data_IF_772593970643
#
_entry.id   IF_772593970643
#
_cell.length_a   1.000
_cell.length_b   1.000
_cell.length_c   1.000
_cell.angle_alpha   90.00
_cell.angle_beta   90.00
_cell.angle_gamma   90.00
#
_symmetry.space_group_name_H-M   'P 1'
#
loop_
_entity.id
_entity.type
_entity.pdbx_description
1 polymer ?
#
# COMPACT_ATOMS: atom_id res chain seq x y z
N UNK A 1 -12.57 2.55 39.64
CA UNK A 1 -13.19 2.41 38.48
C UNK A 1 -12.36 2.56 37.33
N UNK A 2 -10.92 3.41 37.30
CA UNK A 2 -10.07 3.47 36.20
C UNK A 2 -9.19 2.56 35.82
N UNK A 3 -8.61 1.25 37.15
CA UNK A 3 -7.63 0.50 37.33
C UNK A 3 -8.45 -0.75 36.43
N UNK A 4 -9.67 -0.98 36.32
CA UNK A 4 -10.62 -2.02 35.90
C UNK A 4 -10.49 -1.48 34.27
N UNK A 5 -10.57 -0.46 33.79
CA UNK A 5 -10.66 0.02 32.32
C UNK A 5 -9.28 -0.21 31.72
N UNK A 6 -8.31 0.08 32.20
CA UNK A 6 -6.67 0.03 32.36
C UNK A 6 -6.39 -1.57 31.76
N UNK A 7 -6.86 -2.24 33.10
CA UNK A 7 -7.04 -3.73 32.39
C UNK A 7 -7.32 -4.57 31.27
N UNK A 8 -8.59 -4.14 30.97
CA UNK A 8 -9.55 -4.36 29.80
C UNK A 8 -9.32 -3.83 28.44
N UNK A 9 -8.91 -2.70 28.08
CA UNK A 9 -8.52 -2.15 27.10
C UNK A 9 -7.44 -2.49 26.46
N UNK A 10 -6.21 -2.91 27.06
CA UNK A 10 -5.15 -3.78 26.18
C UNK A 10 -5.59 -4.68 25.05
N UNK A 11 -6.41 -5.37 25.75
CA UNK A 11 -6.64 -7.00 25.34
C UNK A 11 -7.51 -6.22 23.66
N UNK A 12 -8.23 -5.67 24.03
CA UNK A 12 -9.43 -5.03 22.62
C UNK A 12 -8.32 -4.09 21.89
N UNK A 13 -7.51 -3.27 22.49
CA UNK A 13 -6.27 -2.81 21.64
C UNK A 13 -5.23 -3.58 20.93
N UNK A 14 -5.07 -5.03 21.70
CA UNK A 14 -4.34 -5.66 20.75
C UNK A 14 -5.45 -6.21 19.62
N UNK A 15 -6.44 -6.98 19.93
CA UNK A 15 -7.44 -7.39 18.67
C UNK A 15 -7.23 -6.46 17.69
N UNK A 16 -7.42 -5.46 17.69
CA UNK A 16 -7.89 -3.83 16.58
C UNK A 16 -5.99 -3.96 15.94
N UNK A 17 -4.93 -4.41 16.76
CA UNK A 17 -3.59 -4.44 16.04
C UNK A 17 -3.64 -5.53 15.24
N UNK A 18 -4.16 -6.52 15.71
CA UNK A 18 -3.69 -7.77 15.33
C UNK A 18 -4.45 -7.96 13.83
N UNK A 19 -5.73 -7.27 13.71
CA UNK A 19 -6.53 -7.41 13.08
C UNK A 19 -6.44 -6.77 11.74
N UNK A 20 -5.52 -5.64 12.67
CA UNK A 20 -4.69 -4.26 11.48
C UNK A 20 -5.80 -3.25 10.71
N UNK A 21 -6.80 -2.97 12.01
CA UNK A 21 -7.97 -2.05 12.08
C UNK A 21 -7.27 -0.39 12.60
N UNK A 22 -7.90 0.25 11.85
CA UNK A 22 -7.63 1.52 12.22
C UNK A 22 -8.14 2.29 13.44
N UNK A 23 -9.54 1.46 14.05
CA UNK A 23 -9.94 1.61 15.50
C UNK A 23 -8.55 1.01 16.70
N UNK A 24 -7.67 -0.05 16.29
CA UNK A 24 -7.20 -0.67 16.99
C UNK A 24 -5.78 0.32 17.43
N UNK A 25 -4.68 0.99 16.51
CA UNK A 25 -4.16 2.16 16.60
C UNK A 25 -4.69 3.22 17.34
N UNK A 26 -5.71 3.79 17.30
CA UNK A 26 -6.79 4.79 18.19
C UNK A 26 -6.94 4.20 19.87
N UNK A 27 -7.13 3.07 19.69
CA UNK A 27 -7.36 2.83 20.97
C UNK A 27 -6.08 2.38 21.45
N UNK A 28 -5.18 1.53 21.65
CA UNK A 28 -3.76 1.55 21.39
C UNK A 28 -3.39 3.25 21.89
N UNK A 29 -2.93 3.67 20.86
CA UNK A 29 -2.36 5.46 21.52
C UNK A 29 -3.51 5.77 22.52
N UNK A 30 -4.98 5.94 22.58
CA UNK A 30 -5.64 6.48 24.18
C UNK A 30 -5.29 5.73 24.95
N UNK A 31 -4.89 4.75 25.10
CA UNK A 31 -4.38 3.66 25.91
C UNK A 31 -3.31 3.91 26.83
N UNK A 32 -2.37 3.99 25.94
CA UNK A 32 -1.29 4.48 26.28
C UNK A 32 -0.65 5.89 26.96
N UNK A 33 -1.58 7.01 26.45
CA UNK A 33 -1.49 8.29 26.88
C UNK A 33 -2.00 8.23 28.33
N UNK A 34 -3.50 7.70 28.47
CA UNK A 34 -3.66 7.17 29.61
C UNK A 34 -2.90 6.26 31.18
N UNK A 35 -2.41 5.77 30.30
CA UNK A 35 -1.76 4.56 31.31
C UNK A 35 -0.14 5.52 31.86
N UNK A 36 0.21 6.28 31.04
CA UNK A 36 1.29 6.95 31.20
C UNK A 36 1.13 8.55 32.14
N UNK A 37 -0.09 8.90 31.89
CA UNK A 37 -0.90 10.13 32.70
C UNK A 37 -0.71 9.44 33.99
N UNK A 38 -1.29 7.86 34.25
CA UNK A 38 -1.58 7.49 35.47
C UNK A 38 -0.39 6.55 36.40
N UNK A 39 0.63 6.56 35.64
CA UNK A 39 1.92 6.26 36.18
C UNK A 39 3.01 7.46 36.48
N UNK A 40 2.91 8.39 35.96
CA UNK A 40 3.48 9.82 36.13
C UNK A 40 2.63 10.07 37.31
N UNK A 41 1.37 9.93 37.77
CA UNK A 41 0.41 10.63 38.64
C UNK A 41 0.90 9.70 40.02
N UNK A 42 1.66 8.20 39.56
CA UNK A 42 1.47 7.34 40.48
C UNK A 42 3.03 7.74 41.37
N UNK A 43 4.03 7.85 40.04
CA UNK A 43 5.52 8.45 40.70
C UNK A 43 5.44 9.34 41.53
N UNK A 44 4.35 10.55 41.09
CA UNK A 44 4.76 11.93 41.66
C UNK A 44 3.86 11.98 43.46
N UNK A 45 2.64 11.18 43.68
CA UNK A 45 2.06 10.86 44.41
C UNK A 45 2.32 9.75 45.31
N UNK A 46 3.09 8.88 45.24
CA UNK A 46 3.54 7.67 46.12
C UNK A 46 5.40 7.59 45.93
N UNK A 47 6.18 7.79 46.81
CA UNK A 47 7.21 7.71 46.79
C UNK A 47 7.94 5.94 46.54
N UNK A 48 9.08 6.75 45.54
CA UNK A 48 9.95 6.05 44.39
C UNK A 48 9.97 4.08 45.56
N UNK A 49 10.16 3.91 46.49
CA UNK A 49 10.55 2.70 46.98
C UNK A 49 9.43 1.07 46.77
N UNK A 50 8.16 2.17 46.23
CA UNK A 50 6.81 0.97 45.50
C UNK A 50 6.44 1.17 44.01
N UNK A 51 7.22 2.29 43.40
CA UNK A 51 6.90 2.65 42.03
C UNK A 51 8.22 2.54 40.97
N UNK A 52 9.05 1.33 41.16
CA UNK A 52 10.29 1.55 39.84
C UNK A 52 9.38 0.58 38.99
N UNK A 53 8.34 -0.31 38.75
CA UNK A 53 7.21 -1.29 37.91
C UNK A 53 6.68 0.03 37.08
N UNK A 54 6.12 1.41 37.97
CA UNK A 54 5.31 2.42 36.54
C UNK A 54 6.58 3.00 36.20
N UNK A 55 7.71 3.32 36.47
CA UNK A 55 9.03 3.45 36.22
C UNK A 55 9.27 2.70 34.50
N UNK A 56 9.20 1.29 34.94
CA UNK A 56 9.71 0.76 33.74
C UNK A 56 8.45 0.56 32.56
N UNK A 57 7.46 0.99 33.18
CA UNK A 57 6.18 0.71 32.53
C UNK A 57 5.87 1.47 31.04
N UNK A 58 6.44 3.36 31.77
CA UNK A 58 6.19 4.37 31.32
C UNK A 58 7.03 4.26 29.89
N UNK A 59 8.81 3.65 30.91
CA UNK A 59 9.47 3.83 29.70
C UNK A 59 8.96 2.94 28.14
N UNK A 60 8.76 1.45 28.57
CA UNK A 60 8.24 1.02 27.63
C UNK A 60 7.16 1.31 26.47
N UNK A 61 6.20 1.45 27.23
CA UNK A 61 5.08 1.91 26.63
C UNK A 61 5.27 3.28 25.80
N UNK A 62 6.00 4.31 26.46
CA UNK A 62 6.70 5.45 25.45
C UNK A 62 7.26 4.91 24.31
N UNK A 63 7.78 4.02 24.44
CA UNK A 63 9.03 3.20 23.33
C UNK A 63 7.99 3.07 21.93
N UNK A 64 7.13 1.60 22.84
CA UNK A 64 6.50 0.95 21.71
C UNK A 64 5.75 1.84 21.29
N UNK A 65 5.12 2.99 21.57
CA UNK A 65 4.27 4.33 20.74
C UNK A 65 4.88 5.11 19.89
N UNK A 66 6.26 5.14 20.09
CA UNK A 66 7.35 5.70 19.39
C UNK A 66 7.09 5.22 17.95
N UNK A 67 7.83 3.78 18.40
CA UNK A 67 7.76 2.64 17.22
C UNK A 67 6.46 2.18 16.37
N UNK A 68 5.17 2.16 17.05
CA UNK A 68 4.03 1.94 16.42
C UNK A 68 3.61 3.28 15.41
N UNK A 69 4.22 4.70 15.84
CA UNK A 69 3.90 5.90 15.25
C UNK A 69 4.95 5.88 13.70
N UNK A 70 5.74 5.13 13.81
CA UNK A 70 6.75 5.38 12.43
C UNK A 70 5.60 4.83 11.29
N UNK A 71 5.98 5.95 10.67
CA UNK A 71 5.32 5.67 9.13
C UNK A 71 5.17 4.64 8.45
N UNK A 72 6.17 4.10 8.34
CA UNK A 72 6.10 2.19 7.81
C UNK A 72 5.36 1.16 8.66
N UNK A 73 5.08 1.64 9.85
CA UNK A 73 3.99 0.59 11.14
C UNK A 73 3.25 0.94 10.78
N UNK A 74 2.43 2.46 10.95
CA UNK A 74 1.27 2.82 11.24
C UNK A 74 0.40 3.17 9.99
N UNK A 75 0.64 3.37 8.63
CA UNK A 75 0.46 3.66 7.41
C UNK A 75 -0.42 2.17 6.86
N UNK A 76 -0.28 0.72 7.11
CA UNK A 76 -0.78 -0.49 7.14
C UNK A 76 -2.40 -0.12 8.02
N UNK A 77 -2.58 0.27 9.35
CA UNK A 77 -3.52 0.20 9.50
C UNK A 77 -4.10 1.60 9.51
N UNK A 78 -3.80 3.03 9.01
CA UNK A 78 -4.51 4.39 8.89
C UNK A 78 -5.02 4.18 7.04
N UNK A 79 -4.74 3.33 6.52
CA UNK A 79 -5.22 2.75 5.05
C UNK A 79 -6.40 2.07 5.03
N UNK A 80 -7.83 3.14 4.69
CA UNK A 80 -8.78 2.58 4.37
C UNK A 80 -8.82 1.90 3.30
N UNK A 81 -8.10 1.55 2.62
CA UNK A 81 -7.81 0.61 1.28
C UNK A 81 -7.17 -0.75 1.64
N UNK A 82 -8.00 -2.05 1.51
CA UNK A 82 -7.79 -3.13 1.93
C UNK A 82 -6.45 -3.91 0.96
N UNK A 83 -5.52 -4.05 2.19
CA UNK A 83 -4.47 -4.94 1.54
C UNK A 83 -4.54 -5.80 -0.18
N UNK A 84 -3.88 -4.67 -1.20
CA UNK A 84 -4.38 -5.20 -2.58
C UNK A 84 -4.73 -4.50 -2.96
N UNK A 85 -4.92 -2.88 -3.02
CA UNK A 85 -5.54 -1.38 -4.12
C UNK A 85 -4.34 -1.54 -4.64
N UNK A 86 -4.43 -1.05 -6.06
CA UNK A 86 -3.38 -0.97 -7.01
C UNK A 86 -2.50 0.46 -6.48
N UNK A 87 -1.49 0.09 -6.65
CA UNK A 87 -1.02 1.62 -6.49
C UNK A 87 -1.08 2.72 -7.58
N UNK A 88 -1.74 2.27 -8.44
CA UNK A 88 -1.55 3.24 -9.19
C UNK A 88 -3.45 2.92 -10.19
N UNK A 89 -4.00 4.69 -9.72
CA UNK A 89 -5.19 4.50 -10.33
C UNK A 89 -5.30 3.90 -11.71
N UNK A 90 -6.20 3.46 -12.03
CA UNK A 90 -6.54 2.67 -13.79
C UNK A 90 -7.69 3.28 -13.99
N UNK A 91 -7.72 3.56 -15.73
CA UNK A 91 -9.18 4.22 -16.01
C UNK A 91 -9.17 3.40 -16.92
N UNK A 92 -10.47 3.16 -17.20
CA UNK A 92 -10.69 2.30 -18.61
C UNK A 92 -10.57 3.27 -19.91
N UNK A 93 -9.10 3.17 -20.37
CA UNK A 93 -9.30 4.05 -21.51
C UNK A 93 -8.80 2.87 -22.69
N UNK A 94 -9.46 2.58 -24.16
CA UNK A 94 -8.94 1.52 -24.60
C UNK A 94 -8.30 2.57 -25.85
N UNK A 95 -6.70 2.10 -25.85
CA UNK A 95 -5.88 2.35 -26.44
C UNK A 95 -5.16 1.29 -27.29
N UNK A 96 -5.25 1.21 -28.70
CA UNK A 96 -4.46 0.48 -29.65
C UNK A 96 -3.25 0.46 -29.82
N UNK A 97 -2.31 -0.48 -29.14
CA UNK A 97 -1.32 -0.99 -29.15
C UNK A 97 -0.51 -2.51 -29.80
N UNK A 98 0.83 -2.38 -29.90
CA UNK A 98 1.31 -3.69 -30.54
C UNK A 98 2.26 -3.97 -29.02
N UNK A 99 2.24 -4.91 -28.97
CA UNK A 99 3.25 -5.84 -27.91
C UNK A 99 3.94 -6.94 -28.77
N UNK A 100 5.52 -6.59 -28.76
CA UNK A 100 6.45 -7.54 -29.68
C UNK A 100 6.81 -8.08 -28.48
N UNK A 101 7.17 -9.65 -28.79
CA UNK A 101 7.87 -10.58 -28.22
C UNK A 101 9.05 -11.08 -29.02
N UNK A 102 9.51 -12.11 -28.95
CA UNK A 102 11.12 -12.64 -29.60
C UNK A 102 10.20 -13.19 -30.59
N UNK A 103 9.40 -14.00 -30.89
CA UNK A 103 8.39 -14.90 -31.74
C UNK A 103 7.21 -14.86 -31.90
N UNK A 104 6.82 -13.81 -31.74
CA UNK A 104 5.11 -13.10 -31.68
C UNK A 104 5.12 -11.75 -31.67
N UNK A 105 3.73 -10.92 -32.63
CA UNK A 105 3.54 -9.82 -32.46
C UNK A 105 1.96 -9.73 -32.27
N UNK A 106 1.57 -8.92 -31.68
CA UNK A 106 0.00 -8.71 -31.23
C UNK A 106 -0.41 -7.50 -31.43
N UNK A 107 -1.35 -7.28 -32.33
CA UNK A 107 -1.71 -5.31 -32.20
C UNK A 107 -3.47 -6.06 -30.90
N UNK A 108 -3.18 -4.99 -30.29
CA UNK A 108 -4.43 -5.07 -29.57
C UNK A 108 -5.18 -3.91 -28.84
N UNK A 109 -6.31 -3.89 -28.08
CA UNK A 109 -6.46 -2.44 -27.70
C UNK A 109 -6.68 -2.97 -25.61
N UNK A 110 -5.86 -2.16 -25.07
CA UNK A 110 -6.34 -1.49 -23.85
C UNK A 110 -7.59 -1.89 -23.08
N UNK A 111 -7.24 -2.92 -22.03
CA UNK A 111 -8.57 -3.00 -21.28
C UNK A 111 -8.78 -1.72 -19.84
N UNK A 112 -7.58 -1.48 -19.79
CA UNK A 112 -7.61 -0.15 -18.52
C UNK A 112 -5.72 0.12 -18.68
N UNK A 113 -5.78 1.45 -18.53
CA UNK A 113 -4.35 2.10 -18.47
C UNK A 113 -4.18 2.72 -17.53
N UNK A 114 -3.03 2.49 -16.97
CA UNK A 114 -2.22 3.70 -15.75
C UNK A 114 -1.15 3.72 -15.78
N UNK A 115 -0.20 4.98 -14.49
CA UNK A 115 1.16 5.53 -15.09
C UNK A 115 2.00 4.48 -15.19
N UNK A 116 1.90 3.53 -14.04
CA UNK A 116 2.78 1.74 -14.27
C UNK A 116 2.74 0.44 -15.22
N UNK A 117 1.38 0.57 -16.01
CA UNK A 117 1.20 0.12 -17.46
C UNK A 117 -0.37 -0.17 -17.59
N UNK A 118 -0.66 -1.35 -17.93
CA UNK A 118 -2.39 -1.80 -18.61
C UNK A 118 -2.25 -3.17 -18.88
N UNK A 119 -3.98 -3.34 -19.16
CA UNK A 119 -4.12 -4.82 -19.26
C UNK A 119 -4.75 -4.78 -21.03
N UNK A 120 -4.50 -6.11 -21.43
CA UNK A 120 -5.11 -6.50 -22.35
C UNK A 120 -5.53 -7.86 -22.70
N UNK A 121 -6.52 -7.84 -23.40
CA UNK A 121 -6.86 -9.55 -23.56
C UNK A 121 -6.21 -10.58 -24.53
N UNK A 122 -5.17 -10.98 -24.40
CA UNK A 122 -4.38 -12.33 -25.29
C UNK A 122 -5.05 -13.84 -25.29
N UNK A 123 -6.00 -13.53 -26.10
CA UNK A 123 -6.06 -15.27 -26.09
C UNK A 123 -5.20 -16.33 -26.67
N UNK A 124 -4.87 -17.22 -25.95
CA UNK A 124 -4.20 -18.47 -26.15
C UNK A 124 -2.30 -17.47 -25.88
N UNK A 125 -2.56 -16.92 -24.48
CA UNK A 125 -1.03 -16.27 -24.62
C UNK A 125 -0.20 -17.06 -24.24
N UNK A 126 0.66 -16.94 -24.53
CA UNK A 126 2.31 -17.76 -24.84
C UNK A 126 3.60 -17.03 -23.83
N UNK A 127 2.84 -16.01 -23.52
CA UNK A 127 3.54 -15.68 -22.82
C UNK A 127 4.12 -15.90 -21.15
N UNK A 128 5.10 -15.97 -20.70
CA UNK A 128 5.51 -16.30 -19.43
C UNK A 128 5.32 -15.26 -18.24
N UNK A 129 5.01 -15.74 -17.55
CA UNK A 129 5.20 -14.48 -16.11
C UNK A 129 6.38 -13.50 -16.08
N UNK A 130 6.34 -12.79 -15.64
CA UNK A 130 8.52 -11.84 -16.02
C UNK A 130 8.49 -11.84 -17.10
N UNK A 131 7.95 -12.52 -17.98
CA UNK A 131 8.98 -12.13 -19.75
C UNK A 131 8.76 -10.76 -20.27
N UNK A 132 9.66 -10.19 -20.60
CA UNK A 132 9.92 -9.01 -21.77
C UNK A 132 9.32 -8.85 -22.59
N UNK A 133 8.68 -7.84 -23.29
CA UNK A 133 7.63 -7.44 -23.80
C UNK A 133 8.46 -6.05 -24.20
N UNK A 134 8.34 -6.29 -25.41
CA UNK A 134 8.40 -4.91 -26.27
C UNK A 134 7.08 -4.02 -26.76
N UNK A 135 6.90 -2.82 -25.80
CA UNK A 135 5.23 -2.21 -26.68
C UNK A 135 5.11 -1.03 -27.31
N UNK A 136 4.54 -1.24 -28.63
CA UNK A 136 4.57 0.43 -29.05
C UNK A 136 2.88 0.95 -28.79
N UNK A 137 2.82 2.21 -28.47
CA UNK A 137 1.62 2.49 -28.36
C UNK A 137 1.52 3.77 -28.91
N UNK A 138 0.30 4.16 -29.40
CA UNK A 138 0.36 5.39 -30.42
C UNK A 138 -0.75 6.17 -29.37
N UNK A 139 0.06 7.42 -29.10
CA UNK A 139 -0.93 9.08 -28.76
C UNK A 139 -0.34 10.35 -29.09
N UNK A 140 -1.72 10.83 -29.13
CA UNK A 140 -1.63 11.95 -30.19
C UNK A 140 -0.53 12.30 -31.21
N UNK A 141 -0.76 11.02 -32.36
CA UNK A 141 -0.30 10.73 -33.37
C UNK A 141 0.86 10.73 -33.02
N UNK A 142 1.56 10.25 -32.10
CA UNK A 142 2.73 10.07 -32.09
C UNK A 142 3.36 8.35 -31.50
N UNK A 143 4.39 7.26 -31.76
CA UNK A 143 4.26 6.25 -31.63
C UNK A 143 5.09 6.27 -30.45
N UNK A 144 5.23 5.80 -30.11
CA UNK A 144 5.98 5.33 -28.54
C UNK A 144 6.38 3.82 -28.42
N UNK A 145 8.27 3.45 -28.39
CA UNK A 145 8.10 2.03 -28.16
C UNK A 145 8.79 1.90 -26.27
N UNK A 146 8.12 1.17 -26.11
CA UNK A 146 8.51 1.27 -24.05
C UNK A 146 9.06 -0.12 -23.88
N UNK A 147 9.67 -0.57 -23.44
CA UNK A 147 10.23 -1.64 -22.58
C UNK A 147 8.90 -2.05 -21.44
N UNK A 148 8.65 -3.46 -21.57
CA UNK A 148 7.47 -3.77 -20.53
C UNK A 148 7.75 -4.98 -20.03
N UNK A 149 7.01 -5.61 -19.10
CA UNK A 149 7.06 -6.85 -18.23
C UNK A 149 5.62 -7.29 -18.05
N UNK A 150 5.88 -8.81 -18.33
CA UNK A 150 4.22 -9.69 -17.83
C UNK A 150 4.61 -9.57 -16.48
N UNK A 151 3.26 -8.96 -15.90
CA UNK A 151 2.81 -8.98 -14.40
C UNK A 151 2.35 -9.93 -13.79
N UNK A 152 1.52 -10.36 -14.88
CA UNK A 152 -0.08 -11.02 -14.72
C UNK A 152 -0.32 -11.86 -15.19
N UNK A 153 -0.89 -12.97 -15.75
CA UNK A 153 -1.57 -14.12 -16.36
C UNK A 153 -2.63 -14.45 -15.45
N UNK A 154 -3.75 -14.11 -16.73
CA UNK A 154 -5.43 -14.65 -16.30
C UNK A 154 -6.17 -14.81 -17.00
N UNK A 155 -5.98 -15.97 -18.02
CA UNK A 155 -6.23 -15.72 -19.19
C UNK A 155 -7.50 -15.74 -19.51
N UNK A 156 -8.25 -15.26 -20.32
CA UNK A 156 -7.17 -14.28 -21.36
C UNK A 156 -6.62 -12.94 -20.66
N UNK A 157 -6.85 -12.72 -19.97
CA UNK A 157 -6.29 -10.90 -19.30
C UNK A 157 -4.97 -10.97 -18.87
N UNK A 158 -4.09 -10.54 -19.69
CA UNK A 158 -2.53 -10.25 -19.50
C UNK A 158 -2.24 -9.17 -18.74
N UNK A 159 -1.99 -8.76 -17.65
CA UNK A 159 -1.50 -7.64 -16.90
C UNK A 159 0.12 -7.47 -17.55
N UNK A 160 0.66 -6.04 -18.03
CA UNK A 160 1.49 -5.86 -18.77
C UNK A 160 2.07 -4.12 -17.74
N UNK A 161 3.66 -4.13 -17.14
CA UNK A 161 4.11 -3.24 -16.76
C UNK A 161 5.09 -2.51 -17.35
N UNK A 162 4.97 -1.21 -17.48
CA UNK A 162 6.23 -0.87 -17.84
C UNK A 162 7.59 -0.39 -17.06
N UNK A 163 8.42 -0.48 -17.68
CA UNK A 163 9.65 -0.84 -17.12
C UNK A 163 10.55 0.61 -17.46
N UNK A 164 10.77 1.11 -18.65
CA UNK A 164 11.38 2.36 -18.83
C UNK A 164 10.49 2.91 -19.90
N UNK A 165 9.51 3.95 -19.28
CA UNK A 165 8.85 5.20 -20.01
C UNK A 165 9.86 6.34 -20.25
N UNK A 166 9.71 6.59 -21.50
CA UNK A 166 10.00 7.72 -21.85
C UNK A 166 9.17 8.93 -20.91
N UNK A 167 10.03 10.18 -20.85
CA UNK A 167 9.48 11.36 -19.62
C UNK A 167 8.06 11.41 -20.50
N UNK A 168 8.64 12.00 -21.75
CA UNK A 168 7.59 12.75 -22.66
C UNK A 168 6.31 11.77 -22.68
N UNK A 169 6.42 10.56 -22.85
CA UNK A 169 4.69 9.48 -22.75
C UNK A 169 4.79 9.67 -21.24
N UNK A 170 5.43 9.39 -20.09
CA UNK A 170 4.52 9.88 -19.33
C UNK A 170 4.02 10.69 -18.20
N UNK A 171 4.56 11.90 -19.16
CA UNK A 171 3.44 12.94 -18.72
C UNK A 171 2.24 13.35 -19.70
N UNK A 172 2.32 12.92 -20.97
CA UNK A 172 1.49 12.36 -21.76
C UNK A 172 0.16 11.83 -20.77
N UNK A 173 0.63 10.94 -20.86
CA UNK A 173 -0.73 9.35 -19.65
C UNK A 173 -1.28 9.83 -18.60
N UNK A 174 -0.40 11.07 -17.44
CA UNK A 174 -0.45 11.85 -16.52
C UNK A 174 -1.58 12.47 -16.61
N UNK A 175 -1.31 13.23 -18.31
CA UNK A 175 -2.45 14.39 -18.40
C UNK A 175 -3.99 13.82 -18.60
N UNK A 176 -3.34 12.86 -19.83
CA UNK A 176 -4.81 11.63 -19.97
C UNK A 176 -5.29 11.34 -18.82
N UNK A 177 -4.73 10.21 -17.48
CA UNK A 177 -5.31 9.62 -16.51
C UNK A 177 -6.24 10.64 -15.36
N UNK A 178 -5.56 11.81 -15.74
CA UNK A 178 -6.35 13.22 -15.05
C UNK A 178 -7.55 13.98 -15.85
N UNK A 179 -8.16 13.66 -16.88
CA UNK A 179 -9.23 13.92 -17.87
C UNK A 179 -10.15 12.68 -17.27
#
# INVERSE_FOLDING_TARGET
MIQKILLVFPVFSGIGLLTVRSWGILLFCTNALLLIIFNMYAIVNYPIQKNWMSLVEVILVTTFSLYILRKDIYIPFGKFSKRGFRYAKRKIIPRKLEIVSKDKKWELETLDLSQRGFRVKIPNCSLGKNSEVLVRIEMNNRKYEVKAGVVRIANPIVGIAFREMPKELRNLLNKELRK
#
